data_IF_714575050896
#
_entry.id   IF_714575050896
#
_cell.length_a   1.000
_cell.length_b   1.000
_cell.length_c   1.000
_cell.angle_alpha   90.00
_cell.angle_beta   90.00
_cell.angle_gamma   90.00
#
_symmetry.space_group_name_H-M   'P 1'
#
loop_
_entity.id
_entity.type
_entity.pdbx_description
1 polymer ?
#
# COMPACT_ATOMS: atom_id res chain seq x y z
N UNK A 1 15.34 -2.29 2.08
CA UNK A 1 13.59 -2.18 1.33
C UNK A 1 13.00 -2.66 1.82
N UNK A 2 11.53 -1.80 1.91
CA UNK A 2 10.18 -1.99 2.30
C UNK A 2 9.34 -2.35 1.43
N UNK A 3 9.15 -3.41 1.34
CA UNK A 3 8.35 -3.89 -0.11
C UNK A 3 6.81 -4.13 0.28
N UNK A 4 5.82 -2.84 -0.62
CA UNK A 4 4.40 -3.56 -0.07
C UNK A 4 3.45 -3.29 -1.50
N UNK A 5 2.98 -4.43 -1.03
CA UNK A 5 1.96 -5.18 -2.22
C UNK A 5 0.31 -4.92 -1.71
N UNK A 6 -0.28 -4.00 -3.24
CA UNK A 6 -1.36 -4.00 -2.60
C UNK A 6 -2.47 -4.54 -4.07
N UNK A 7 -3.10 -5.81 -3.96
CA UNK A 7 -3.69 -5.94 -5.20
C UNK A 7 -5.00 -5.36 -5.25
N UNK A 8 -5.06 -5.17 -6.83
CA UNK A 8 -6.19 -4.69 -7.50
C UNK A 8 -7.38 -5.41 -7.72
N UNK A 9 -7.03 -6.47 -8.45
CA UNK A 9 -7.74 -7.72 -8.79
C UNK A 9 -6.78 -9.10 -8.45
N UNK A 10 -8.04 -9.69 -8.63
CA UNK A 10 -7.26 -10.99 -8.34
C UNK A 10 -6.63 -12.00 -7.39
N UNK A 11 -5.75 -12.66 -7.29
CA UNK A 11 -5.18 -13.17 -6.20
C UNK A 11 -3.63 -13.59 -6.96
N UNK A 12 -2.94 -13.40 -5.46
CA UNK A 12 -1.58 -13.16 -5.51
C UNK A 12 -0.92 -14.01 -4.28
N UNK A 13 -0.35 -15.34 -4.67
CA UNK A 13 0.33 -15.86 -3.58
C UNK A 13 1.50 -15.62 -3.43
N UNK A 14 2.02 -15.30 -2.38
CA UNK A 14 3.28 -15.00 -1.21
C UNK A 14 3.54 -16.21 -1.10
N UNK A 15 5.14 -16.27 -1.23
CA UNK A 15 6.19 -17.20 -0.33
C UNK A 15 7.47 -16.94 -0.21
N UNK A 16 7.81 -17.04 0.76
CA UNK A 16 9.26 -16.07 1.47
C UNK A 16 9.90 -17.07 2.06
N UNK A 17 11.51 -16.91 2.31
CA UNK A 17 12.73 -17.75 2.87
C UNK A 17 12.65 -17.55 4.41
N UNK A 18 11.59 -16.67 5.19
CA UNK A 18 11.39 -17.24 6.54
C UNK A 18 10.00 -18.23 6.96
N UNK A 19 9.70 -18.78 5.76
CA UNK A 19 8.36 -19.50 6.10
C UNK A 19 6.90 -18.84 6.59
N UNK A 20 7.05 -17.70 5.92
CA UNK A 20 5.66 -16.99 5.33
C UNK A 20 5.09 -17.58 3.75
N UNK A 21 4.00 -17.70 3.81
CA UNK A 21 3.15 -18.27 2.52
C UNK A 21 1.26 -17.66 2.79
N UNK A 22 1.17 -17.79 1.95
CA UNK A 22 -0.41 -16.93 2.03
C UNK A 22 -0.82 -16.16 0.81
N UNK A 23 -1.96 -16.21 0.32
CA UNK A 23 -2.78 -15.44 -0.57
C UNK A 23 -3.14 -13.66 -0.08
N UNK A 24 -3.01 -12.92 -0.96
CA UNK A 24 -2.90 -11.82 -1.19
C UNK A 24 -4.28 -11.31 -1.72
N UNK A 25 -5.56 -10.83 -1.88
CA UNK A 25 -6.55 -10.61 -2.69
C UNK A 25 -6.60 -8.93 -2.73
N UNK A 26 -7.73 -8.77 -3.96
CA UNK A 26 -8.20 -7.37 -3.59
C UNK A 26 -8.53 -7.06 -2.37
N UNK A 27 -8.67 -5.87 -1.40
CA UNK A 27 -9.12 -5.78 -0.19
C UNK A 27 -7.85 -5.93 0.97
N UNK A 28 -6.79 -6.43 0.42
CA UNK A 28 -5.50 -6.51 1.28
C UNK A 28 -4.31 -5.70 1.00
N UNK A 29 -3.53 -5.43 1.81
CA UNK A 29 -2.44 -5.13 1.74
C UNK A 29 -1.63 -5.78 2.56
N UNK A 30 -0.62 -5.89 1.74
CA UNK A 30 1.18 -6.83 2.37
C UNK A 30 2.25 -5.85 2.44
N UNK A 31 2.73 -6.07 3.10
CA UNK A 31 4.06 -5.66 3.41
C UNK A 31 5.28 -6.61 3.73
N UNK A 32 6.71 -6.32 3.39
CA UNK A 32 7.63 -6.95 3.71
C UNK A 32 8.55 -6.34 4.12
N UNK A 33 9.53 -6.11 5.00
CA UNK A 33 10.80 -5.47 5.48
C UNK A 33 11.47 -6.40 5.00
N UNK A 34 12.64 -6.05 3.84
CA UNK A 34 13.62 -6.80 3.79
C UNK A 34 14.72 -6.87 4.52
N UNK A 35 14.78 -6.00 5.90
CA UNK A 35 16.18 -6.08 6.37
C UNK A 35 17.22 -6.12 6.31
N UNK A 36 17.94 -7.20 6.82
CA UNK A 36 19.30 -8.04 6.48
C UNK A 36 19.25 -8.92 5.21
N UNK A 37 17.97 -9.02 4.43
CA UNK A 37 17.50 -10.11 2.99
C UNK A 37 16.54 -11.07 3.34
N UNK A 38 15.80 -10.92 2.49
CA UNK A 38 14.67 -11.70 1.74
C UNK A 38 14.46 -12.10 0.64
N UNK A 39 14.18 -13.64 0.26
CA UNK A 39 14.08 -13.79 -1.31
C UNK A 39 12.62 -14.11 -0.78
N UNK A 40 11.68 -14.28 -1.98
CA UNK A 40 10.50 -14.45 -1.66
C UNK A 40 9.75 -14.31 -3.70
N UNK A 41 8.89 -15.12 -2.92
CA UNK A 41 8.07 -15.30 -4.61
C UNK A 41 6.56 -14.79 -4.99
N UNK A 42 6.24 -14.36 -5.82
CA UNK A 42 4.79 -13.76 -6.23
C UNK A 42 4.04 -14.11 -7.26
N UNK A 43 3.44 -14.95 -7.29
CA UNK A 43 2.58 -15.57 -8.65
C UNK A 43 1.28 -15.54 -7.96
N UNK A 44 0.43 -15.54 -9.46
CA UNK A 44 -1.06 -15.53 -9.17
C UNK A 44 -1.22 -16.59 -8.91
N UNK A 45 -2.33 -16.48 -8.05
CA UNK A 45 -2.63 -17.79 -7.03
C UNK A 45 -4.22 -18.67 -7.84
N UNK A 46 -4.81 -18.00 -9.34
CA UNK A 46 -5.73 -18.65 -10.10
C UNK A 46 -5.31 -18.37 -11.25
N UNK A 47 -6.35 -18.90 -12.41
CA UNK A 47 -6.27 -18.99 -13.57
C UNK A 47 -6.75 -17.14 -14.07
N UNK A 48 -7.58 -16.84 -13.10
CA UNK A 48 -8.11 -15.06 -13.33
C UNK A 48 -6.90 -14.37 -13.63
N UNK A 49 -6.78 -12.92 -14.43
CA UNK A 49 -5.95 -12.22 -14.14
C UNK A 49 -5.63 -11.34 -12.96
N UNK A 50 -4.16 -11.30 -12.48
CA UNK A 50 -4.08 -10.44 -11.12
C UNK A 50 -3.13 -9.44 -11.64
N UNK A 51 -3.91 -7.75 -11.40
CA UNK A 51 -3.28 -6.83 -11.00
C UNK A 51 -2.99 -6.05 -9.93
N UNK A 52 -2.18 -5.86 -9.70
CA UNK A 52 -1.36 -4.72 -8.15
C UNK A 52 -0.74 -3.97 -8.34
N UNK A 53 -0.88 -3.04 -7.11
CA UNK A 53 0.99 -2.19 -7.27
C UNK A 53 1.43 -2.93 -6.45
N UNK A 54 2.92 -3.10 -6.58
CA UNK A 54 4.54 -3.34 -5.68
C UNK A 54 4.92 -2.25 -5.64
N UNK A 55 5.16 -1.78 -4.62
CA UNK A 55 5.87 -0.30 -3.69
C UNK A 55 6.87 -0.44 -3.29
N UNK A 56 8.56 -0.24 -4.11
CA UNK A 56 9.15 -0.07 -3.01
C UNK A 56 10.19 1.06 -2.58
N UNK A 57 10.24 0.80 -1.43
CA UNK A 57 10.78 2.50 -0.34
C UNK A 57 12.08 2.21 0.42
N UNK A 58 12.84 2.97 0.47
CA UNK A 58 14.21 2.82 0.57
C UNK A 58 13.87 3.08 2.13
N UNK A 59 14.49 2.32 3.15
CA UNK A 59 13.79 2.77 4.48
C UNK A 59 14.95 3.49 5.54
N UNK A 60 14.39 4.13 6.55
CA UNK A 60 14.87 5.09 7.39
C UNK A 60 15.90 3.93 8.02
N UNK A 61 16.09 2.57 8.42
CA UNK A 61 16.40 1.38 9.47
C UNK A 61 17.30 0.76 8.08
N UNK A 62 18.40 0.72 8.41
CA UNK A 62 19.22 -0.97 7.90
C UNK A 62 19.38 -2.11 8.76
N UNK A 63 19.40 -2.82 8.30
CA UNK A 63 19.87 -4.34 8.91
C UNK A 63 18.99 -4.67 9.92
N UNK A 64 17.49 -4.51 9.90
CA UNK A 64 16.87 -4.82 10.91
C UNK A 64 16.11 -6.21 10.50
N UNK A 65 15.81 -6.87 11.28
CA UNK A 65 14.95 -8.29 11.32
C UNK A 65 14.02 -8.32 10.19
N UNK A 66 14.46 -9.00 9.08
CA UNK A 66 13.37 -9.30 7.77
C UNK A 66 11.76 -9.22 8.53
N UNK A 67 10.96 -8.90 8.19
CA UNK A 67 9.36 -9.06 8.29
C UNK A 67 8.47 -9.44 7.36
N UNK A 68 7.31 -9.67 7.49
CA UNK A 68 6.04 -10.04 6.98
C UNK A 68 5.00 -9.73 7.77
N UNK A 69 4.12 -8.79 7.36
CA UNK A 69 2.95 -8.59 7.58
C UNK A 69 1.75 -8.20 6.43
N UNK A 70 0.32 -8.68 6.84
CA UNK A 70 -0.71 -8.91 5.94
C UNK A 70 -2.03 -8.33 6.62
N UNK A 71 -2.71 -7.34 6.11
CA UNK A 71 -3.99 -7.09 6.87
C UNK A 71 -5.40 -6.70 6.25
N UNK A 72 -6.22 -7.21 5.78
CA UNK A 72 -7.77 -6.48 5.68
C UNK A 72 -7.37 -4.96 5.76
N UNK A 73 -7.73 -4.89 4.61
CA UNK A 73 -8.16 -3.04 4.72
C UNK A 73 -9.72 -2.63 4.37
N UNK A 74 -10.70 -3.81 3.91
CA UNK A 74 -11.76 -3.25 3.49
C UNK A 74 -12.89 -3.06 4.92
N UNK A 75 -12.77 -3.74 5.82
CA UNK A 75 -13.38 -3.43 6.40
C UNK A 75 -13.39 -2.14 7.40
N UNK A 76 -12.41 -1.63 7.47
CA UNK A 76 -12.59 -0.13 7.42
C UNK A 76 -12.47 0.62 6.26
N UNK A 77 -12.89 0.89 5.01
CA UNK A 77 -12.53 1.14 4.20
C UNK A 77 -14.25 2.21 4.18
N UNK A 78 -13.12 3.63 4.23
CA UNK A 78 -14.65 4.66 4.63
C UNK A 78 -14.93 5.57 2.86
N UNK A 79 -15.93 5.70 2.87
CA UNK A 79 -16.66 6.47 1.45
C UNK A 79 -16.07 7.77 1.77
N UNK A 80 -15.67 8.84 0.69
CA UNK A 80 -15.53 10.38 0.58
C UNK A 80 -14.53 10.46 1.95
N UNK A 81 -13.60 9.52 2.38
CA UNK A 81 -12.43 10.47 2.79
C UNK A 81 -11.33 9.55 2.55
N UNK A 82 -9.86 9.57 3.27
CA UNK A 82 -8.51 8.90 3.20
C UNK A 82 -8.32 8.16 4.92
N UNK A 83 -8.44 6.91 3.96
CA UNK A 83 -8.37 5.53 4.82
C UNK A 83 -6.81 5.65 4.79
N UNK A 84 -6.44 5.20 5.93
CA UNK A 84 -5.13 5.20 6.22
C UNK A 84 -4.79 3.86 6.29
N UNK A 85 -4.29 3.11 5.40
CA UNK A 85 -3.60 1.69 5.06
C UNK A 85 -2.08 1.17 5.65
N UNK A 86 -1.27 2.28 5.74
CA UNK A 86 0.41 2.42 6.11
C UNK A 86 0.51 3.38 6.77
N UNK A 87 1.22 3.50 8.16
CA UNK A 87 2.13 4.30 8.85
C UNK A 87 3.68 4.15 9.30
N UNK A 88 4.54 4.49 9.62
CA UNK A 88 5.38 4.36 10.54
C UNK A 88 5.75 3.79 11.67
N UNK A 89 4.13 3.44 12.53
CA UNK A 89 3.74 3.45 13.70
C UNK A 89 3.08 2.03 13.77
N UNK A 90 3.41 0.49 14.40
CA UNK A 90 2.80 -0.27 14.82
C UNK A 90 1.82 -0.56 15.00
N UNK A 91 1.17 0.36 15.83
CA UNK A 91 0.10 0.22 16.74
C UNK A 91 -1.01 0.97 15.66
N UNK A 92 -0.91 1.85 14.89
CA UNK A 92 -1.76 2.80 13.60
C UNK A 92 -2.26 1.60 12.64
N UNK A 93 -3.56 2.15 11.98
CA UNK A 93 -4.23 1.66 11.21
C UNK A 93 -3.56 0.67 10.22
N UNK A 94 -3.68 -0.33 9.58
CA UNK A 94 -3.16 -0.87 8.48
C UNK A 94 -1.76 -1.75 8.80
N UNK A 95 -0.70 -1.39 7.80
CA UNK A 95 0.62 -2.65 8.17
C UNK A 95 1.57 -0.95 8.64
N UNK A 96 2.72 -1.48 8.94
CA UNK A 96 3.62 -0.14 9.08
C UNK A 96 5.27 -0.84 8.31
N UNK A 97 6.13 0.39 8.13
CA UNK A 97 6.97 0.46 7.76
C UNK A 97 8.09 0.85 8.58
N UNK A 98 9.29 0.71 8.01
CA UNK A 98 10.38 1.64 8.67
C UNK A 98 11.00 2.46 8.23
N UNK A 99 9.87 3.65 7.83
CA UNK A 99 9.97 5.10 6.74
C UNK A 99 9.24 6.15 7.28
N UNK A 100 9.32 7.29 7.90
CA UNK A 100 8.21 8.28 7.78
C UNK A 100 7.33 8.74 6.64
N UNK A 101 6.87 7.44 6.03
CA UNK A 101 5.62 7.68 5.16
C UNK A 101 4.28 7.23 5.43
N UNK A 102 2.94 7.55 5.18
CA UNK A 102 2.03 7.30 5.26
C UNK A 102 1.31 6.97 4.10
N UNK A 103 0.75 5.81 3.88
CA UNK A 103 -0.40 5.36 2.41
C UNK A 103 -1.78 6.04 3.23
N UNK A 104 -2.28 6.33 2.05
CA UNK A 104 -4.06 6.19 1.96
C UNK A 104 -4.49 6.63 0.90
N UNK A 105 -5.59 5.08 1.23
CA UNK A 105 -6.50 5.16 -0.02
C UNK A 105 -8.05 5.85 0.20
N UNK A 106 -8.41 5.87 -1.20
CA UNK A 106 -9.54 6.99 -0.79
C UNK A 106 -10.39 6.77 -1.93
N UNK A 107 -11.73 6.76 -1.65
CA UNK A 107 -12.66 6.38 -2.84
C UNK A 107 -13.82 7.23 -3.15
N UNK A 108 -13.28 8.63 -3.58
CA UNK A 108 -14.74 9.64 -3.42
C UNK A 108 -15.48 9.74 -4.96
N UNK A 109 -16.72 10.22 -4.51
CA UNK A 109 -18.06 10.24 -5.24
C UNK A 109 -17.19 11.63 -6.45
N UNK A 110 -18.22 11.59 -7.45
CA UNK A 110 -18.08 12.72 -8.66
C UNK A 110 -18.44 13.48 -7.90
N UNK A 111 -17.38 14.44 -8.08
CA UNK A 111 -17.80 16.23 -7.76
C UNK A 111 -17.16 16.25 -6.17
N UNK A 112 -17.08 15.14 -5.25
CA UNK A 112 -16.69 15.12 -4.16
C UNK A 112 -15.36 15.90 -3.84
N UNK A 113 -14.78 16.91 -2.70
CA UNK A 113 -13.58 16.97 -2.82
C UNK A 113 -13.01 17.28 -1.90
N UNK A 114 -11.99 16.81 -0.79
CA UNK A 114 -10.89 16.75 0.43
C UNK A 114 -9.98 17.56 0.63
N UNK A 115 -9.49 17.91 1.67
CA UNK A 115 -8.23 18.54 1.76
C UNK A 115 -7.83 17.79 2.56
N UNK A 116 -6.45 17.25 2.28
CA UNK A 116 -5.50 16.11 2.42
C UNK A 116 -4.37 16.99 3.71
N UNK A 117 -4.07 16.90 4.24
CA UNK A 117 -2.94 16.73 5.70
C UNK A 117 -1.72 16.26 5.74
N UNK A 118 -0.75 16.51 5.33
CA UNK A 118 0.75 16.12 5.27
C UNK A 118 0.39 15.85 7.03
N UNK A 119 1.18 14.55 7.19
CA UNK A 119 1.24 14.00 8.60
C UNK A 119 2.72 14.29 9.21
N UNK A 120 3.72 14.68 8.23
CA UNK A 120 5.15 15.13 8.99
C UNK A 120 5.35 16.40 8.28
N UNK A 121 5.69 17.52 9.08
CA UNK A 121 6.23 18.82 8.40
C UNK A 121 7.36 18.33 7.24
N UNK A 122 7.47 18.74 6.04
CA UNK A 122 8.92 18.45 5.02
C UNK A 122 8.60 17.28 4.53
N UNK A 123 7.05 16.37 4.41
CA UNK A 123 7.36 15.47 3.16
C UNK A 123 6.51 16.20 2.27
N UNK A 124 6.36 15.58 1.08
CA UNK A 124 5.96 15.54 0.49
C UNK A 124 4.41 14.95 -0.01
N UNK A 125 3.46 14.85 -0.99
CA UNK A 125 2.52 13.61 -1.20
C UNK A 125 2.69 13.50 -2.79
N UNK A 126 2.88 12.17 -2.78
CA UNK A 126 2.56 11.89 -4.07
C UNK A 126 1.04 11.22 -4.50
N UNK A 127 0.62 11.06 -5.25
CA UNK A 127 -1.27 11.03 -5.67
C UNK A 127 -1.07 10.25 -6.73
N UNK A 128 -1.92 8.81 -6.64
CA UNK A 128 -1.81 7.70 -7.60
C UNK A 128 -3.66 7.77 -8.18
N UNK A 129 -3.93 8.00 -9.48
CA UNK A 129 -5.56 7.61 -9.75
C UNK A 129 -5.40 6.17 -9.84
N UNK A 130 -5.95 5.31 -9.17
CA UNK A 130 -5.72 4.01 -9.64
C UNK A 130 -7.20 3.80 -10.33
N UNK A 131 -8.42 4.59 -10.45
CA UNK A 131 -9.49 4.27 -11.17
C UNK A 131 -9.83 6.21 -11.49
N UNK A 132 -10.24 6.22 -12.53
CA UNK A 132 -11.10 7.91 -13.03
C UNK A 132 -10.35 8.68 -12.82
N UNK A 133 -10.62 9.83 -12.28
CA UNK A 133 -9.71 11.21 -12.47
C UNK A 133 -9.93 12.02 -11.39
N UNK A 134 -9.03 12.78 -11.30
CA UNK A 134 -9.17 13.64 -10.02
C UNK A 134 -8.44 14.95 -10.12
N UNK A 135 -8.70 15.72 -9.59
CA UNK A 135 -8.12 17.20 -9.80
C UNK A 135 -7.34 17.57 -8.58
N UNK A 136 -5.81 17.88 -8.37
CA UNK A 136 -5.08 18.08 -7.23
C UNK A 136 -4.48 19.36 -7.75
N UNK A 137 -4.83 20.50 -6.99
CA UNK A 137 -4.45 22.04 -6.71
C UNK A 137 -5.33 22.37 -8.48
N UNK A 138 -4.41 23.02 -9.37
CA UNK A 138 -4.67 22.64 -10.43
C UNK A 138 -4.35 21.64 -11.68
N UNK A 139 -3.88 20.59 -10.93
CA UNK A 139 -3.39 19.26 -12.26
C UNK A 139 -4.66 18.75 -12.48
N UNK A 140 -5.08 18.26 -13.37
CA UNK A 140 -5.89 17.04 -13.56
C UNK A 140 -5.25 15.47 -13.66
N UNK A 141 -5.52 14.85 -12.96
CA UNK A 141 -4.66 13.36 -13.00
C UNK A 141 -6.32 12.38 -13.67
N UNK A 142 -5.38 11.67 -14.63
CA UNK A 142 -6.30 10.42 -14.95
C UNK A 142 -5.48 9.26 -14.64
N UNK A 143 -6.79 8.07 -14.99
CA UNK A 143 -6.65 7.02 -14.49
C UNK A 143 -4.81 6.29 -14.69
N UNK A 144 -4.08 6.27 -13.83
CA UNK A 144 -2.91 5.95 -13.73
C UNK A 144 -1.29 6.52 -13.58
N UNK A 145 -1.99 7.92 -13.46
CA UNK A 145 -1.35 8.93 -13.34
C UNK A 145 -0.60 9.38 -11.98
#
# INVERSE_FOLDING_TARGET
MEIISIPLEGELRHSDNMGNSGIIKKGDIQVMSAGTGIMHSEENATEQPVKFLQIWIIPNKTDVTPRYDQVSIEENSVKNDFQQILSPNADDAGVWIHQDAWFNLAKFDKGFSKEYKINKPGNGVYAFVIKGSAKIGEQVLDERD
#
